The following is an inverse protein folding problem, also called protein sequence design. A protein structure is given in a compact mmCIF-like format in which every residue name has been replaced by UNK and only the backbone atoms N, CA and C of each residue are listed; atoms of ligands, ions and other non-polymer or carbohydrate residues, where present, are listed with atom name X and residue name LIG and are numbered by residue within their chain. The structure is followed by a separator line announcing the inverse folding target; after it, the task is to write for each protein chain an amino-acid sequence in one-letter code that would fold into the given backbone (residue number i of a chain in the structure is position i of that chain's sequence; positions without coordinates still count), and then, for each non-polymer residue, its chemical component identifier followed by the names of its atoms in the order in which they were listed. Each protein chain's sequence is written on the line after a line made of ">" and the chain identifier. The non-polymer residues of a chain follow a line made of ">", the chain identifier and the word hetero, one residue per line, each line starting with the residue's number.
data_IF_314627136080
#
_entry.id   IF_314627136080
#
_cell.length_a   1.000
_cell.length_b   1.000
_cell.length_c   1.000
_cell.angle_alpha   90.00
_cell.angle_beta   90.00
_cell.angle_gamma   90.00
#
_symmetry.space_group_name_H-M   'P 1'
#
loop_
_entity.id
_entity.type
_entity.pdbx_description
1 polymer ?
#
# COMPACT_ATOMS: atom_id res chain seq x y z
N UNK A 1 11.59 -9.70 -8.67
CA UNK A 1 10.29 -8.81 -9.17
C UNK A 1 9.91 -7.70 -9.46
N UNK A 2 11.12 -6.80 -8.68
CA UNK A 2 11.02 -5.23 -8.87
C UNK A 2 11.61 -4.83 -10.40
N UNK A 3 12.44 -5.27 -10.86
CA UNK A 3 12.65 -5.48 -12.68
C UNK A 3 11.28 -5.67 -13.50
N UNK A 4 10.65 -6.59 -13.23
CA UNK A 4 9.43 -6.77 -14.17
C UNK A 4 8.33 -6.27 -13.68
N UNK A 5 8.09 -5.85 -12.67
CA UNK A 5 6.93 -4.20 -12.32
C UNK A 5 7.55 -2.79 -12.65
N UNK A 6 8.98 -2.67 -12.68
CA UNK A 6 9.00 -1.26 -13.61
C UNK A 6 9.26 -1.87 -15.23
N UNK A 7 9.56 -2.66 -15.58
CA UNK A 7 9.24 -2.89 -17.24
C UNK A 7 7.44 -3.43 -17.63
N UNK A 8 6.67 -3.57 -16.87
CA UNK A 8 5.51 -3.06 -16.69
C UNK A 8 5.11 -1.91 -16.61
N UNK A 9 4.88 -1.26 -15.37
CA UNK A 9 4.67 0.38 -15.84
C UNK A 9 5.43 1.01 -16.99
N UNK A 10 6.59 0.72 -17.64
CA UNK A 10 6.79 1.55 -18.42
C UNK A 10 6.20 1.21 -19.83
N UNK A 11 5.97 -0.15 -20.12
CA UNK A 11 4.71 -0.58 -20.88
C UNK A 11 3.97 0.04 -21.27
N UNK A 12 3.16 0.10 -20.05
CA UNK A 12 1.63 0.68 -19.81
C UNK A 12 1.81 2.22 -19.69
N UNK A 13 2.91 2.47 -19.66
CA UNK A 13 2.51 4.14 -19.65
C UNK A 13 3.05 4.41 -21.44
N UNK A 14 3.52 3.84 -21.91
CA UNK A 14 4.18 3.77 -23.79
C UNK A 14 3.06 3.47 -24.60
N UNK A 15 1.77 2.45 -23.67
CA UNK A 15 1.09 1.81 -24.87
C UNK A 15 -0.31 1.70 -24.81
N UNK A 16 -0.50 1.78 -23.31
CA UNK A 16 -1.76 2.08 -22.69
C UNK A 16 -2.05 0.54 -22.07
N UNK A 17 -2.85 0.77 -20.70
CA UNK A 17 -3.17 -0.66 -19.86
C UNK A 17 -3.29 -1.90 -20.61
N UNK A 18 -4.52 -1.60 -21.23
CA UNK A 18 -4.81 -2.69 -21.83
C UNK A 18 -4.29 -3.59 -22.81
N UNK A 19 -3.27 -2.44 -23.66
CA UNK A 19 -2.86 -3.27 -25.21
C UNK A 19 -1.81 -4.03 -24.74
N UNK A 20 -1.43 -4.33 -22.90
CA UNK A 20 -0.05 -4.86 -22.64
C UNK A 20 -0.28 -6.15 -22.23
N UNK A 21 0.22 -7.41 -22.38
CA UNK A 21 -0.22 -8.61 -21.80
C UNK A 21 0.83 -8.91 -21.23
N UNK A 22 0.32 -9.55 -20.19
CA UNK A 22 1.48 -10.38 -18.86
C UNK A 22 2.01 -11.26 -20.06
N UNK A 23 2.14 -12.21 -21.44
CA UNK A 23 2.83 -12.68 -21.99
C UNK A 23 4.13 -11.48 -22.62
N UNK A 24 3.82 -10.63 -23.10
CA UNK A 24 4.48 -9.04 -23.24
C UNK A 24 5.26 -8.84 -22.83
N UNK A 25 5.13 -8.60 -21.32
CA UNK A 25 5.73 -8.32 -19.76
C UNK A 25 7.06 -9.67 -19.83
N UNK A 26 6.55 -10.57 -20.23
CA UNK A 26 7.31 -11.52 -19.61
C UNK A 26 8.01 -11.83 -20.45
N UNK A 27 8.14 -11.74 -21.73
CA UNK A 27 9.29 -11.30 -23.17
C UNK A 27 10.44 -10.11 -22.58
N UNK A 28 9.93 -9.10 -22.36
CA UNK A 28 10.55 -8.11 -22.18
C UNK A 28 11.54 -8.27 -21.27
N UNK A 29 11.11 -8.96 -19.98
CA UNK A 29 11.92 -8.76 -19.02
C UNK A 29 13.01 -10.61 -19.28
N UNK A 30 12.83 -11.10 -19.83
CA UNK A 30 13.31 -12.40 -20.68
C UNK A 30 12.95 -13.74 -19.44
N UNK A 31 11.77 -13.41 -19.44
CA UNK A 31 10.96 -15.15 -18.38
C UNK A 31 10.34 -15.08 -19.06
N UNK A 32 10.01 -16.60 -18.79
CA UNK A 32 8.78 -17.39 -19.25
C UNK A 32 7.67 -17.11 -18.75
N UNK A 33 6.81 -17.32 -19.28
CA UNK A 33 5.04 -16.39 -19.54
C UNK A 33 4.58 -17.32 -18.00
N UNK A 34 5.18 -18.62 -18.24
CA UNK A 34 4.22 -19.43 -16.85
C UNK A 34 5.11 -19.60 -15.22
N UNK A 35 6.50 -18.73 -15.55
CA UNK A 35 7.12 -18.12 -14.24
C UNK A 35 6.69 -16.66 -13.79
N UNK A 36 6.03 -16.16 -14.59
CA UNK A 36 5.60 -14.73 -14.76
C UNK A 36 4.25 -15.06 -13.73
N UNK A 37 3.07 -16.06 -14.46
CA UNK A 37 1.79 -16.42 -14.21
C UNK A 37 1.72 -17.14 -12.73
N UNK A 38 2.80 -17.58 -12.45
CA UNK A 38 2.78 -18.15 -10.95
C UNK A 38 2.85 -17.43 -10.19
N UNK A 39 3.63 -15.71 -10.32
CA UNK A 39 3.67 -15.41 -9.33
C UNK A 39 2.52 -14.24 -9.02
N UNK A 40 2.09 -13.66 -10.58
CA UNK A 40 1.04 -12.73 -10.83
C UNK A 40 -0.31 -13.21 -11.38
N UNK A 41 -1.34 -13.54 -10.87
CA UNK A 41 -2.36 -14.01 -11.69
C UNK A 41 -2.91 -12.77 -12.88
N UNK A 42 -2.64 -11.84 -12.72
CA UNK A 42 -3.07 -10.48 -13.68
C UNK A 42 -1.81 -9.22 -13.99
N UNK A 43 -1.80 -8.46 -14.34
CA UNK A 43 -1.06 -7.58 -14.22
C UNK A 43 -1.65 -6.61 -13.50
N UNK A 44 -2.56 -6.14 -12.91
CA UNK A 44 -2.98 -5.56 -11.87
C UNK A 44 -2.13 -6.09 -10.71
N UNK A 45 -2.17 -7.21 -10.66
CA UNK A 45 -0.93 -7.69 -9.28
C UNK A 45 0.09 -7.43 -9.72
N UNK A 46 0.56 -7.37 -10.96
CA UNK A 46 2.30 -6.62 -11.18
C UNK A 46 2.10 -5.12 -10.45
N UNK A 47 1.23 -4.36 -10.92
CA UNK A 47 1.61 -3.13 -10.48
C UNK A 47 0.74 -2.75 -8.94
N UNK A 48 0.06 -3.46 -8.74
CA UNK A 48 -0.12 -3.57 -7.13
C UNK A 48 0.94 -4.03 -6.02
N UNK A 49 1.47 -4.93 -6.32
CA UNK A 49 2.56 -5.67 -6.32
C UNK A 49 3.42 -5.01 -4.77
N UNK A 50 4.12 -5.15 -3.27
CA UNK A 50 4.82 -5.03 -3.39
C UNK A 50 5.93 -5.66 -2.79
N UNK A 51 7.12 -6.23 -2.37
CA UNK A 51 8.14 -6.96 -2.06
C UNK A 51 8.12 -6.87 -0.52
N UNK A 52 7.84 -6.54 0.38
CA UNK A 52 7.64 -5.95 1.64
C UNK A 52 6.49 -6.54 2.47
N UNK A 53 5.55 -7.07 2.05
CA UNK A 53 4.18 -7.09 2.40
C UNK A 53 4.56 -8.35 3.87
N UNK A 54 5.11 -9.54 3.61
CA UNK A 54 5.47 -10.14 4.85
C UNK A 54 6.65 -9.43 5.92
N UNK A 55 6.90 -8.59 5.19
CA UNK A 55 8.10 -7.64 6.53
C UNK A 55 7.07 -6.40 7.20
N UNK A 56 6.04 -6.12 6.71
CA UNK A 56 5.23 -5.24 7.38
C UNK A 56 4.24 -5.66 8.29
N UNK A 57 3.90 -7.10 7.80
CA UNK A 57 3.18 -8.06 8.92
C UNK A 57 4.03 -8.65 10.10
N UNK A 58 5.56 -8.82 10.24
CA UNK A 58 6.07 -8.61 11.23
C UNK A 58 6.23 -7.95 11.71
N UNK A 59 6.58 -6.75 11.23
CA UNK A 59 6.87 -5.60 11.93
C UNK A 59 5.63 -5.43 12.61
N UNK A 60 4.47 -5.63 12.35
CA UNK A 60 3.05 -4.84 13.25
C UNK A 60 2.61 -5.67 14.21
N UNK A 61 2.80 -6.88 13.97
CA UNK A 61 3.51 -8.12 14.70
C UNK A 61 4.14 -7.81 16.56
N UNK A 62 4.98 -7.49 15.89
CA UNK A 62 5.95 -6.77 17.12
C UNK A 62 5.67 -5.43 17.64
N UNK A 63 5.48 -4.25 16.70
CA UNK A 63 4.64 -3.33 17.30
C UNK A 63 3.19 -3.18 17.91
N UNK A 64 2.28 -4.20 18.01
CA UNK A 64 1.25 -5.00 18.57
C UNK A 64 1.68 -4.96 20.00
N UNK A 65 2.51 -5.97 20.20
CA UNK A 65 3.17 -6.54 21.28
C UNK A 65 3.70 -5.49 22.07
N UNK A 66 3.92 -4.25 21.84
CA UNK A 66 4.21 -2.91 22.65
C UNK A 66 3.92 -1.83 22.83
N UNK A 67 3.04 -1.19 21.66
CA UNK A 67 2.14 -0.50 21.14
C UNK A 67 0.94 -0.60 21.75
N UNK A 68 -0.05 0.09 21.57
CA UNK A 68 -1.75 0.48 21.48
C UNK A 68 -1.15 0.41 19.78
N UNK A 69 -2.76 0.10 19.61
CA UNK A 69 -2.94 -0.53 18.48
C UNK A 69 -2.76 0.56 17.48
N UNK A 70 -3.40 1.62 17.09
CA UNK A 70 -3.67 3.11 16.12
C UNK A 70 -1.55 3.40 16.28
N UNK A 71 -0.89 3.53 17.11
CA UNK A 71 0.22 3.82 17.30
C UNK A 71 1.26 2.66 16.98
N UNK A 72 0.85 1.46 17.15
CA UNK A 72 1.40 0.10 16.25
C UNK A 72 1.32 0.83 15.09
N UNK A 73 0.19 0.55 14.39
CA UNK A 73 -0.14 0.90 12.86
C UNK A 73 0.97 2.12 12.10
N UNK A 74 0.34 3.32 13.02
CA UNK A 74 1.22 4.45 12.55
C UNK A 74 2.38 4.28 12.36
N UNK A 75 3.75 3.80 13.62
CA UNK A 75 5.01 3.34 13.06
C UNK A 75 5.36 2.24 12.46
N UNK A 76 4.74 1.36 11.85
CA UNK A 76 4.68 0.32 11.15
C UNK A 76 4.27 1.25 9.56
N UNK A 77 4.04 2.30 8.98
CA UNK A 77 3.55 2.93 8.40
C UNK A 77 5.00 3.66 8.26
N UNK A 78 5.33 4.32 9.08
CA UNK A 78 6.25 5.19 8.74
C UNK A 78 7.85 4.85 8.48
N UNK A 79 7.82 3.48 9.42
CA UNK A 79 9.28 2.88 9.47
C UNK A 79 9.66 1.67 8.21
N UNK A 80 7.86 1.08 7.96
CA UNK A 80 8.47 0.16 6.85
C UNK A 80 8.15 0.84 5.68
N UNK A 81 6.76 1.25 5.51
CA UNK A 81 6.09 1.86 4.03
C UNK A 81 7.06 3.02 3.54
N UNK A 82 6.84 4.23 4.30
CA UNK A 82 7.07 5.56 3.89
C UNK A 82 8.64 5.71 3.78
N UNK A 83 9.78 4.67 4.16
CA UNK A 83 10.72 4.58 4.31
C UNK A 83 11.15 3.97 2.58
N UNK A 84 10.57 2.61 2.36
CA UNK A 84 10.94 2.79 1.31
C UNK A 84 10.48 3.18 -0.23
N UNK A 85 9.06 4.29 0.07
CA UNK A 85 8.68 5.14 -0.81
C UNK A 85 9.51 6.08 -1.03
N UNK A 86 10.37 6.89 -0.11
CA UNK A 86 10.87 7.74 0.04
C UNK A 86 12.45 7.71 -0.31
N UNK A 87 13.03 6.44 -0.75
CA UNK A 87 13.89 5.55 -1.32
C UNK A 87 13.63 5.12 -2.75
N UNK A 88 12.75 5.33 -3.29
CA UNK A 88 12.94 5.18 -4.76
C UNK A 88 11.82 6.00 -5.26
N UNK A 89 11.53 7.03 -4.85
CA UNK A 89 10.68 8.22 -4.62
C UNK A 89 10.30 8.84 -6.23
N UNK A 90 10.64 7.92 -7.45
CA UNK A 90 10.02 8.95 -8.55
C UNK A 90 9.86 7.58 -9.13
N UNK A 91 10.26 6.34 -8.72
CA UNK A 91 8.71 5.00 -9.40
C UNK A 91 7.72 4.80 -8.54
N UNK A 92 7.88 5.76 -7.20
CA UNK A 92 6.71 5.39 -6.32
C UNK A 92 5.41 6.59 -6.89
N UNK A 93 6.23 7.68 -6.92
CA UNK A 93 5.43 8.93 -7.26
C UNK A 93 4.50 8.17 -8.56
N UNK A 94 5.70 8.10 -9.98
CA UNK A 94 5.12 7.47 -10.88
C UNK A 94 4.04 6.52 -11.10
N UNK A 95 4.16 5.49 -10.16
CA UNK A 95 3.24 4.09 -9.84
C UNK A 95 2.03 4.66 -9.23
N UNK A 96 2.14 4.99 -8.01
CA UNK A 96 0.80 5.33 -7.38
C UNK A 96 -0.63 6.21 -8.39
N UNK A 97 0.72 7.62 -9.25
CA UNK A 97 -0.56 8.55 -10.46
C UNK A 97 -0.72 7.56 -11.45
N UNK A 98 -0.11 6.91 -11.90
CA UNK A 98 -0.41 5.71 -13.02
C UNK A 98 -1.58 4.59 -11.86
N UNK A 99 -1.75 4.53 -10.86
CA UNK A 99 -3.16 3.51 -10.34
C UNK A 99 -4.13 4.31 -10.61
N UNK A 100 -3.85 5.84 -10.06
CA UNK A 100 -5.03 6.38 -9.62
C UNK A 100 -5.59 6.89 -11.04
N UNK A 101 -4.92 6.75 -12.08
CA UNK A 101 -5.15 7.49 -13.44
C UNK A 101 -5.88 6.41 -14.33
N UNK A 102 -5.73 4.77 -13.38
CA UNK A 102 -6.33 4.08 -14.19
C UNK A 102 -6.95 3.85 -14.16
N UNK A 103 -8.31 3.24 -14.11
CA UNK A 103 -10.07 2.69 -13.91
C UNK A 103 -9.61 1.11 -13.36
N UNK A 104 -9.34 0.36 -14.05
CA UNK A 104 -8.83 -0.52 -13.80
C UNK A 104 -8.38 -1.05 -12.55
N UNK A 105 -6.80 -0.18 -12.23
CA UNK A 105 -5.73 -0.24 -11.17
C UNK A 105 -6.23 0.48 -10.23
N UNK A 106 -7.50 1.81 -10.16
CA UNK A 106 -7.77 2.26 -9.13
C UNK A 106 -8.67 1.26 -8.30
N UNK A 107 -9.98 0.73 -9.29
CA UNK A 107 -10.79 -0.31 -9.01
C UNK A 107 -9.71 -1.51 -7.82
N UNK A 108 -8.50 -2.02 -8.19
CA UNK A 108 -8.16 -3.31 -7.78
C UNK A 108 -7.32 -3.01 -6.58
N UNK A 109 -6.89 -1.31 -6.58
CA UNK A 109 -6.51 -0.65 -5.17
C UNK A 109 -7.21 -0.72 -4.20
N UNK A 110 -8.50 -0.42 -4.11
CA UNK A 110 -9.89 -0.26 -3.65
C UNK A 110 -10.22 -1.48 -2.95
N UNK A 111 -10.02 -3.10 -3.55
CA UNK A 111 -10.78 -4.10 -3.62
C UNK A 111 -9.16 -4.79 -2.61
N UNK A 112 -7.73 -4.33 -2.84
CA UNK A 112 -6.62 -4.65 -2.18
C UNK A 112 -7.08 -4.10 -0.64
N UNK A 113 -7.62 -2.75 -0.41
CA UNK A 113 -7.27 -2.02 0.76
C UNK A 113 -8.89 -2.59 1.54
N UNK A 114 -9.44 -2.95 0.86
CA UNK A 114 -10.65 -4.06 1.67
C UNK A 114 -10.45 -5.67 2.58
N UNK A 115 -9.30 -5.69 1.68
CA UNK A 115 -8.41 -7.10 2.12
C UNK A 115 -7.65 -7.26 2.89
N UNK A 116 -6.77 -5.62 3.23
CA UNK A 116 -6.08 -5.24 4.21
C UNK A 116 -6.66 -5.11 5.62
N UNK A 117 -7.87 -3.86 5.41
CA UNK A 117 -8.54 -3.77 6.23
C UNK A 117 -9.07 -5.20 6.89
N UNK A 118 -9.86 -6.13 6.41
CA UNK A 118 -10.07 -7.46 6.57
C UNK A 118 -9.07 -7.98 7.49
N UNK A 119 -7.83 -7.99 6.99
CA UNK A 119 -6.52 -9.20 7.48
C UNK A 119 -6.17 -8.07 8.82
N UNK A 120 -5.76 -6.64 9.04
CA UNK A 120 -5.54 -5.96 9.66
C UNK A 120 -6.28 -6.09 11.07
N UNK A 121 -7.96 -5.99 10.98
CA UNK A 121 -9.25 -5.99 11.94
C UNK A 121 -8.94 -7.26 12.40
N UNK A 122 -8.55 -8.77 11.74
CA UNK A 122 -8.92 -10.20 12.38
C UNK A 122 -7.41 -9.94 12.73
N UNK A 123 -5.94 -9.28 12.77
CA UNK A 123 -5.17 -9.73 13.42
C UNK A 123 -5.14 -8.31 14.74
N UNK A 124 -5.79 -7.20 14.87
CA UNK A 124 -5.79 -6.81 15.97
C UNK A 124 -7.17 -6.79 16.86
N UNK A 125 -7.75 -7.64 16.47
CA UNK A 125 -8.74 -8.46 17.57
C UNK A 125 -7.88 -9.56 18.08
N UNK A 126 -7.10 -10.24 17.76
CA UNK A 126 -6.31 -10.94 18.63
C UNK A 126 -4.97 -10.78 19.38
N UNK A 127 -4.68 -9.60 18.98
CA UNK A 127 -4.03 -8.86 20.51
C UNK A 127 -5.18 -8.17 21.28
N UNK A 128 -6.53 -7.98 21.56
CA UNK A 128 -7.26 -7.77 22.35
C UNK A 128 -7.22 -8.35 23.23
N UNK A 129 -6.98 -7.82 24.88
CA UNK A 129 -7.73 -8.53 25.93
C UNK A 129 -8.75 -9.44 26.27
N UNK A 130 -9.87 -8.57 25.35
CA UNK A 130 -10.92 -9.06 25.27
C UNK A 130 -11.61 -8.57 23.83
N UNK A 131 -11.57 -10.23 23.21
CA UNK A 131 -11.86 -9.84 21.44
C UNK A 131 -13.49 -8.94 21.29
N UNK A 132 -12.46 -7.82 20.76
CA UNK A 132 -13.79 -6.60 20.15
C UNK A 132 -13.81 -5.98 18.77
N UNK A 133 -14.20 -6.77 17.37
CA UNK A 133 -13.88 -6.99 16.18
C UNK A 133 -14.73 -5.96 15.75
N UNK A 134 -15.72 -4.85 16.38
CA UNK A 134 -16.18 -3.35 15.83
C UNK A 134 -15.08 -2.57 16.33
N UNK A 135 -14.51 -2.70 17.04
CA UNK A 135 -13.50 -1.64 17.58
C UNK A 135 -11.79 -1.85 16.45
N UNK A 136 -11.53 -2.96 16.66
CA UNK A 136 -10.70 -3.55 15.78
C UNK A 136 -10.87 -3.10 14.15
N UNK A 137 -12.02 -3.14 13.79
CA UNK A 137 -12.49 -2.83 12.75
C UNK A 137 -12.47 -1.26 12.11
N UNK A 138 -12.84 -0.63 13.35
CA UNK A 138 -12.67 0.74 13.08
C UNK A 138 -11.25 1.26 13.50
N UNK A 139 -10.76 0.87 14.20
CA UNK A 139 -8.98 1.28 14.34
C UNK A 139 -8.28 0.94 13.04
N UNK A 140 -8.29 -0.09 12.49
CA UNK A 140 -7.87 -0.62 10.98
C UNK A 140 -8.37 -0.08 9.93
N UNK A 141 -9.85 0.42 9.77
CA UNK A 141 -10.70 1.17 8.67
C UNK A 141 -9.97 2.98 8.53
N UNK A 142 -9.61 3.02 10.01
CA UNK A 142 -9.25 4.79 10.22
C UNK A 142 -7.97 5.25 10.04
N UNK A 143 -6.82 3.94 10.02
CA UNK A 143 -5.57 3.98 9.99
C UNK A 143 -5.44 3.86 8.24
N UNK A 144 -6.43 3.05 8.07
CA UNK A 144 -5.68 2.70 6.42
C UNK A 144 -6.58 3.89 5.89
N UNK A 145 -7.84 4.51 5.92
CA UNK A 145 -7.66 6.31 5.53
C UNK A 145 -6.85 7.45 5.87
N UNK A 146 -6.05 7.37 7.09
CA UNK A 146 -4.99 7.90 7.12
C UNK A 146 -3.58 8.15 6.62
N UNK A 147 -3.43 6.92 6.36
CA UNK A 147 -2.57 6.05 5.08
C UNK A 147 -2.95 7.23 3.66
N UNK A 148 -4.29 6.65 3.55
CA UNK A 148 -4.63 7.02 2.17
C UNK A 148 -4.50 8.77 1.83
N UNK A 149 -5.25 9.28 2.47
CA UNK A 149 -4.91 10.42 2.72
C UNK A 149 -3.20 11.48 2.39
N UNK A 150 -2.45 10.56 3.23
CA UNK A 150 -1.10 10.54 3.48
C UNK A 150 -0.71 10.65 1.87
N UNK A 151 -1.11 9.65 1.73
CA UNK A 151 -0.37 8.87 -0.23
C UNK A 151 -1.05 10.14 -1.30
N UNK A 152 -2.25 10.53 -0.76
CA UNK A 152 -2.38 11.40 -1.85
C UNK A 152 -2.32 12.68 -1.64
N UNK A 153 -2.14 13.65 -0.79
CA UNK A 153 -1.54 14.53 -0.28
C UNK A 153 0.17 14.73 -0.89
N UNK A 154 0.68 13.33 -0.33
CA UNK A 154 2.01 12.98 -0.95
C UNK A 154 2.46 13.11 -2.64
N UNK A 155 1.33 12.31 -3.27
CA UNK A 155 1.90 12.23 -4.35
C UNK A 155 1.22 13.67 -5.15
N UNK A 156 0.07 14.58 -4.93
CA UNK A 156 -0.38 15.55 -5.32
C UNK A 156 0.74 16.69 -5.20
N UNK A 157 1.72 16.89 -3.92
CA UNK A 157 2.69 17.74 -4.11
C UNK A 157 4.06 17.04 -4.33
N UNK A 158 3.77 16.32 -5.61
CA UNK A 158 5.15 15.70 -6.03
C UNK A 158 6.37 15.04 -5.18
N UNK A 159 5.93 14.68 -3.95
CA UNK A 159 6.57 14.36 -2.75
C UNK A 159 7.45 15.41 -2.51
N UNK A 160 7.28 16.54 -2.57
CA UNK A 160 8.07 17.54 -1.96
C UNK A 160 8.04 17.30 -0.56
N UNK A 161 7.17 16.80 0.30
CA UNK A 161 7.07 16.80 1.79
C UNK A 161 7.13 14.83 1.93
N UNK A 162 8.36 14.47 2.56
CA UNK A 162 8.47 13.20 2.57
C UNK A 162 7.18 12.32 3.37
N UNK A 163 7.05 11.39 2.45
CA UNK A 163 5.63 10.31 3.27
C UNK A 163 5.43 10.15 4.26
N UNK A 164 6.55 9.87 5.20
CA UNK A 164 7.11 9.60 6.40
C UNK A 164 6.07 10.81 7.31
N UNK A 165 6.33 12.01 7.08
CA UNK A 165 5.92 13.39 7.42
C UNK A 165 4.25 13.67 7.48
N UNK A 166 3.84 13.00 6.00
CA UNK A 166 2.22 13.04 5.73
C UNK A 166 1.49 12.07 6.43
N UNK A 167 2.39 11.04 6.42
CA UNK A 167 1.55 9.84 7.56
C UNK A 167 1.54 10.15 9.07
N UNK A 168 2.82 10.68 9.72
CA UNK A 168 2.62 11.47 10.87
C UNK A 168 1.37 12.55 11.36
N UNK A 169 1.39 13.60 10.15
CA UNK A 169 0.02 14.31 10.04
C UNK A 169 -0.79 14.09 9.59
N UNK A 170 -1.31 13.21 9.09
CA UNK A 170 -2.58 12.36 9.24
C UNK A 170 -3.05 11.48 10.57
N UNK A 171 -1.83 10.73 10.89
CA UNK A 171 -2.00 10.36 12.42
C UNK A 171 -2.60 10.90 13.45
N UNK A 172 -1.50 12.16 13.38
CA UNK A 172 -2.17 13.49 14.34
C UNK A 172 -3.43 14.03 14.08
N UNK A 173 -3.79 14.17 13.18
CA UNK A 173 -5.29 14.75 12.87
C UNK A 173 -6.46 13.49 13.14
N UNK A 174 -6.07 12.36 13.20
CA UNK A 174 -6.83 11.53 13.42
C UNK A 174 -6.94 11.36 14.75
N UNK A 175 -5.74 11.33 15.69
CA UNK A 175 -5.95 11.50 17.35
C UNK A 175 -6.87 12.80 17.88
N UNK A 176 -6.86 13.97 16.84
CA UNK A 176 -7.56 14.93 17.40
C UNK A 176 -8.73 15.20 16.74
N UNK A 177 -9.04 14.14 16.21
CA UNK A 177 -10.84 14.68 15.35
C UNK A 177 -11.52 15.03 16.14
N UNK A 178 -11.70 14.80 17.65
CA UNK A 178 -12.56 15.82 18.24
C UNK A 178 -12.49 17.10 18.41
N UNK A 179 -10.97 17.81 18.19
CA UNK A 179 -10.59 19.03 18.99
C UNK A 179 -10.69 19.76 17.52
N UNK A 180 -11.27 19.33 16.45
CA UNK A 180 -11.55 20.33 14.80
C UNK A 180 -12.83 20.24 14.78
N UNK A 181 -13.53 20.13 15.35
CA UNK A 181 -15.10 19.88 15.70
C UNK A 181 -15.04 21.79 16.66
#
# INVERSE_FOLDING_TARGET
>A
MRTTQRAALSMFIERGFDRVTVGEIAAEVGMAPSTLYRHFRTKEDIVMWDEHDAAIDDALGRALAKKPPLEALRSVFVDELANRYNADLDFQLLRIRYIYATEQLHAAAIEADLRTRAELTAGLEQTMTKPNRPAAAIIAGASLLALDIAIDRWQSDNGEQPLTKRIEESFRQLEQINDLA
#
